data_IF_940759948110
#
_entry.id   IF_940759948110
#
_cell.length_a   1.000
_cell.length_b   1.000
_cell.length_c   1.000
_cell.angle_alpha   90.00
_cell.angle_beta   90.00
_cell.angle_gamma   90.00
#
_symmetry.space_group_name_H-M   'P 1'
#
loop_
_entity.id
_entity.type
_entity.pdbx_description
1 polymer ?
#
# COMPACT_ATOMS: atom_id res chain seq x y z
N UNK A 1 11.20 -23.87 2.67
CA UNK A 1 12.23 -23.34 2.99
C UNK A 1 12.72 -22.25 1.95
N UNK A 2 12.95 -20.78 2.84
CA UNK A 2 13.09 -20.00 1.67
C UNK A 2 14.23 -20.01 0.71
N UNK A 3 14.11 -19.59 -0.41
CA UNK A 3 15.29 -19.47 -1.70
C UNK A 3 15.88 -18.77 -1.20
N UNK A 4 17.56 -19.09 -1.69
CA UNK A 4 18.96 -18.41 -1.47
C UNK A 4 18.33 -16.99 -2.27
N UNK A 5 17.69 -16.93 -3.14
CA UNK A 5 17.38 -15.96 -3.70
C UNK A 5 16.31 -14.75 -3.25
N UNK A 6 15.35 -14.75 -2.28
CA UNK A 6 14.49 -14.22 -1.32
C UNK A 6 15.60 -13.66 -0.33
N UNK A 7 16.52 -14.51 0.30
CA UNK A 7 17.48 -13.85 1.42
C UNK A 7 18.00 -13.02 0.85
N UNK A 8 18.90 -13.53 -0.75
CA UNK A 8 19.74 -11.94 -1.12
C UNK A 8 18.62 -10.74 -1.35
N UNK A 9 17.68 -11.25 -1.73
CA UNK A 9 16.85 -9.75 -1.49
C UNK A 9 16.59 -8.83 -0.55
N UNK A 10 16.71 -9.72 0.59
CA UNK A 10 16.74 -8.97 1.80
C UNK A 10 17.93 -8.36 2.42
N UNK A 11 19.06 -8.89 1.86
CA UNK A 11 20.35 -8.25 2.01
C UNK A 11 20.65 -7.34 1.23
N UNK A 12 20.17 -7.24 0.20
CA UNK A 12 20.35 -5.96 -0.58
C UNK A 12 19.55 -4.96 -0.22
N UNK A 13 17.79 -5.01 0.47
CA UNK A 13 17.28 -3.78 0.86
C UNK A 13 17.63 -3.40 2.40
N UNK A 14 18.64 -4.29 2.85
CA UNK A 14 19.56 -3.80 4.23
C UNK A 14 20.01 -2.57 3.84
N UNK A 15 21.17 -3.34 2.82
CA UNK A 15 22.43 -2.42 1.78
C UNK A 15 21.86 -0.83 1.38
N UNK A 16 20.64 -1.40 0.74
CA UNK A 16 20.16 0.06 0.27
C UNK A 16 19.18 0.93 1.43
N UNK A 17 19.05 0.20 2.35
CA UNK A 17 18.24 0.95 3.48
C UNK A 17 19.72 2.06 4.15
N UNK A 18 20.62 1.32 4.88
CA UNK A 18 22.07 1.57 5.14
C UNK A 18 23.18 2.74 4.47
N UNK A 19 22.56 2.13 2.63
CA UNK A 19 23.17 3.81 2.14
C UNK A 19 22.50 4.86 1.65
N UNK A 20 20.79 4.81 2.43
CA UNK A 20 20.06 5.55 2.43
C UNK A 20 19.43 5.99 0.67
N UNK A 21 19.16 4.64 -0.40
CA UNK A 21 18.66 4.72 -1.44
C UNK A 21 17.23 4.54 -1.02
N UNK A 22 16.52 5.19 -0.65
CA UNK A 22 15.08 5.39 -0.42
C UNK A 22 13.89 4.73 -1.24
N UNK A 23 14.26 5.79 -2.38
CA UNK A 23 13.62 5.09 -3.38
C UNK A 23 13.44 3.56 -4.21
N UNK A 24 14.72 3.18 -4.00
CA UNK A 24 15.64 1.78 -4.55
C UNK A 24 14.80 0.82 -3.89
N UNK A 25 14.78 1.02 -2.44
CA UNK A 25 14.39 0.15 -1.21
C UNK A 25 13.07 -0.45 -1.67
N UNK A 26 11.97 1.02 -1.32
CA UNK A 26 10.69 0.43 -2.16
C UNK A 26 10.19 0.13 -3.31
N UNK A 27 11.10 0.27 -4.10
CA UNK A 27 11.06 -0.35 -5.51
C UNK A 27 11.16 -1.39 -5.66
N UNK A 28 12.57 -2.35 -5.11
CA UNK A 28 13.01 -3.48 -4.89
C UNK A 28 11.91 -3.66 -3.97
N UNK A 29 11.13 -3.62 -3.15
CA UNK A 29 9.97 -4.04 -1.98
C UNK A 29 8.77 -4.70 -3.29
N UNK A 30 8.58 -3.50 -4.07
CA UNK A 30 7.18 -3.46 -4.45
C UNK A 30 7.51 -4.79 -5.93
N UNK A 31 8.72 -4.50 -6.48
CA UNK A 31 8.90 -5.33 -7.50
C UNK A 31 9.27 -7.06 -7.32
N UNK A 32 10.09 -7.38 -6.31
CA UNK A 32 10.27 -8.53 -5.56
C UNK A 32 8.73 -9.43 -5.03
N UNK A 33 7.94 -8.59 -4.16
CA UNK A 33 7.17 -8.31 -3.52
C UNK A 33 7.34 -9.31 -2.10
N UNK A 34 8.77 -9.18 -1.36
CA UNK A 34 9.14 -9.84 -0.35
C UNK A 34 8.97 -9.78 0.56
N UNK A 35 9.12 -8.06 0.97
CA UNK A 35 9.05 -7.57 2.22
C UNK A 35 7.61 -6.19 1.75
N UNK A 36 6.40 -6.18 2.66
CA UNK A 36 5.66 -4.81 2.50
C UNK A 36 5.97 -3.76 3.36
N UNK A 37 6.49 -2.64 3.24
CA UNK A 37 6.90 -1.77 4.20
C UNK A 37 5.61 -1.09 4.67
N UNK A 38 4.88 -1.24 5.96
CA UNK A 38 4.34 -0.76 6.54
C UNK A 38 4.27 0.70 6.83
N UNK A 39 5.22 0.61 6.94
CA UNK A 39 5.96 2.52 7.71
C UNK A 39 5.64 3.29 6.86
N UNK A 40 6.05 2.54 5.19
CA UNK A 40 6.22 3.17 3.92
C UNK A 40 4.62 3.65 3.38
N UNK A 41 4.00 2.57 3.34
CA UNK A 41 2.59 2.68 3.15
C UNK A 41 1.76 3.70 4.27
N UNK A 42 2.14 3.43 5.36
CA UNK A 42 1.85 4.77 6.31
C UNK A 42 2.01 5.80 6.05
N UNK A 43 2.60 6.70 5.74
CA UNK A 43 3.48 7.85 5.44
C UNK A 43 2.60 7.85 3.66
N UNK A 44 2.86 7.03 2.82
CA UNK A 44 1.87 7.36 1.43
C UNK A 44 0.58 7.87 1.45
N UNK A 45 -0.18 6.97 2.40
CA UNK A 45 -1.77 7.05 2.72
C UNK A 45 -1.45 8.51 3.35
N UNK A 46 -0.89 8.72 4.42
CA UNK A 46 -0.86 10.25 4.76
C UNK A 46 -0.83 11.19 4.42
N UNK A 47 -0.02 11.33 3.41
CA UNK A 47 0.51 12.11 2.40
C UNK A 47 -0.55 12.36 1.61
N UNK A 48 -1.38 11.43 0.83
CA UNK A 48 -2.73 11.20 0.30
C UNK A 48 -2.11 10.82 -0.99
N UNK A 49 -0.35 10.03 -1.41
CA UNK A 49 0.12 9.77 -2.27
C UNK A 49 -0.77 8.75 -3.03
N UNK A 50 -2.04 8.93 -3.41
CA UNK A 50 -2.94 7.87 -3.74
C UNK A 50 -2.44 7.02 -5.28
N UNK A 51 -1.95 7.23 -5.98
CA UNK A 51 -1.60 6.64 -7.44
C UNK A 51 -0.17 5.47 -6.81
N UNK A 52 0.59 6.59 -5.98
CA UNK A 52 1.77 5.21 -4.96
C UNK A 52 1.60 4.32 -4.44
N UNK A 53 0.67 4.62 -3.50
CA UNK A 53 -0.61 3.97 -2.60
C UNK A 53 -0.33 2.44 -3.33
N UNK A 54 -1.75 3.13 -4.49
CA UNK A 54 -1.87 1.85 -5.47
C UNK A 54 -0.81 0.72 -6.00
N UNK A 55 -0.11 1.53 -6.53
CA UNK A 55 1.75 1.52 -7.23
C UNK A 55 2.32 0.39 -6.17
N UNK A 56 2.37 0.66 -5.61
CA UNK A 56 3.14 0.06 -4.29
C UNK A 56 2.01 -1.03 -3.96
N UNK A 57 1.01 -1.38 -3.59
CA UNK A 57 -0.01 -2.41 -3.19
C UNK A 57 0.01 -3.39 -4.59
N UNK A 58 0.08 -3.02 -5.93
CA UNK A 58 0.16 -3.63 -6.61
C UNK A 58 1.15 -4.65 -7.02
N UNK A 59 2.57 -4.60 -6.26
CA UNK A 59 3.38 -5.83 -6.30
C UNK A 59 3.35 -6.79 -5.22
N UNK A 60 2.33 -6.36 -4.37
CA UNK A 60 1.72 -7.68 -3.44
C UNK A 60 0.87 -8.32 -3.75
N UNK A 61 -0.78 -7.75 -4.41
CA UNK A 61 -1.77 -7.81 -4.35
C UNK A 61 -2.71 -7.64 -5.66
N UNK A 62 -3.87 -7.85 -6.04
CA UNK A 62 -4.57 -7.58 -6.91
C UNK A 62 -6.61 -7.02 -6.56
N UNK A 63 -6.73 -6.10 -6.66
CA UNK A 63 -8.33 -5.99 -6.39
C UNK A 63 -8.94 -6.97 -6.45
N UNK A 64 -8.71 -7.69 -7.13
CA UNK A 64 -9.78 -9.56 -7.30
C UNK A 64 -9.44 -10.53 -6.77
N UNK A 65 -7.61 -10.58 -6.15
CA UNK A 65 -7.03 -11.60 -5.42
C UNK A 65 -8.15 -12.30 -4.16
N UNK A 66 -8.62 -11.45 -3.50
CA UNK A 66 -9.68 -11.58 -2.45
C UNK A 66 -10.26 -11.26 -1.62
N UNK A 67 -11.12 -11.52 -0.82
CA UNK A 67 -11.95 -10.08 -0.15
C UNK A 67 -11.45 -9.21 0.60
N UNK A 68 -10.30 -9.33 1.02
CA UNK A 68 -9.58 -8.66 2.20
C UNK A 68 -8.93 -7.24 0.99
N UNK A 69 -7.96 -7.86 0.64
CA UNK A 69 -7.45 -7.54 -1.62
C UNK A 69 -8.41 -6.41 -1.59
N UNK A 70 -9.56 -6.71 -1.95
CA UNK A 70 -10.83 -5.87 -2.81
C UNK A 70 -11.23 -4.61 -1.50
N UNK A 71 -11.18 -5.17 -0.45
CA UNK A 71 -11.83 -4.16 0.66
C UNK A 71 -10.62 -3.10 0.44
N UNK A 72 -9.25 -3.69 0.67
CA UNK A 72 -8.05 -2.63 0.42
C UNK A 72 -8.68 -1.36 -0.44
N UNK A 73 -8.53 -2.21 -1.74
CA UNK A 73 -8.47 -0.92 -2.74
C UNK A 73 -9.86 -0.06 -2.90
N UNK A 74 -10.80 -0.86 -2.04
CA UNK A 74 -12.09 0.04 -2.27
C UNK A 74 -12.08 0.77 -1.11
N UNK A 75 -11.50 0.86 -0.20
CA UNK A 75 -11.32 2.13 1.07
C UNK A 75 -10.18 3.25 0.54
N UNK A 76 -9.15 2.52 0.06
CA UNK A 76 -8.27 3.53 -0.90
C UNK A 76 -9.12 4.67 -1.93
N UNK A 77 -9.81 3.94 -2.76
CA UNK A 77 -10.50 4.55 -3.65
C UNK A 77 -11.63 5.40 -3.32
N UNK A 78 -12.38 4.84 -2.23
CA UNK A 78 -13.25 5.92 -1.81
C UNK A 78 -12.96 6.68 -0.84
N UNK A 79 -11.96 6.89 -0.73
CA UNK A 79 -11.34 7.77 0.51
C UNK A 79 -10.91 8.93 -1.00
N UNK A 80 -9.98 8.32 -1.54
CA UNK A 80 -9.53 9.27 -3.09
C UNK A 80 -10.68 10.11 -3.92
N UNK A 81 -11.97 9.74 -3.79
CA UNK A 81 -12.96 9.99 -4.19
C UNK A 81 -13.69 10.93 -3.54
N UNK A 82 -13.82 10.88 -1.87
CA UNK A 82 -14.63 11.90 -1.07
C UNK A 82 -13.59 13.04 -0.77
N UNK A 83 -12.33 12.90 -0.95
CA UNK A 83 -11.25 13.92 -1.23
C UNK A 83 -11.53 14.72 -2.18
N UNK A 84 -11.77 14.70 -3.53
CA UNK A 84 -12.57 15.37 -5.10
C UNK A 84 -13.68 15.95 -4.13
N UNK A 85 -14.42 15.03 -3.50
CA UNK A 85 -15.92 15.65 -3.75
C UNK A 85 -15.61 16.71 -2.53
N UNK A 86 -14.94 16.90 -1.47
CA UNK A 86 -14.68 17.56 0.13
C UNK A 86 -13.90 19.00 -0.88
N UNK A 87 -13.19 18.64 -1.90
CA UNK A 87 -12.24 19.96 -2.45
C UNK A 87 -13.14 20.72 -4.00
N UNK A 88 -14.64 20.10 -3.69
CA UNK A 88 -15.44 20.36 -4.63
C UNK A 88 -15.33 20.25 -6.24
N UNK A 89 -14.23 19.42 -6.83
CA UNK A 89 -13.60 19.00 -8.02
C UNK A 89 -14.36 17.74 -8.16
N UNK A 90 -15.36 18.21 -8.80
CA UNK A 90 -16.86 17.28 -9.66
C UNK A 90 -16.06 16.54 -10.50
N UNK A 91 -15.52 16.81 -11.43
CA UNK A 91 -14.74 16.70 -12.69
C UNK A 91 -14.02 15.58 -11.99
N UNK A 92 -13.01 15.51 -11.02
CA UNK A 92 -11.97 14.34 -10.60
C UNK A 92 -12.82 13.17 -9.91
N UNK A 93 -14.01 13.75 -8.92
CA UNK A 93 -15.18 12.84 -8.36
C UNK A 93 -15.14 11.87 -9.22
N UNK A 94 -15.88 12.49 -10.66
CA UNK A 94 -16.91 11.29 -11.61
C UNK A 94 -15.89 10.61 -12.25
N UNK A 95 -14.51 11.29 -12.69
CA UNK A 95 -13.23 10.38 -13.05
C UNK A 95 -12.43 9.22 -12.24
N UNK A 96 -12.79 9.13 -11.22
CA UNK A 96 -12.18 8.49 -9.91
C UNK A 96 -13.21 7.48 -10.12
N UNK A 97 -14.83 8.21 -10.00
CA UNK A 97 -16.05 6.78 -9.66
C UNK A 97 -16.27 6.15 -10.78
N UNK A 98 -15.54 6.42 -11.99
CA UNK A 98 -15.74 5.66 -13.28
C UNK A 98 -14.63 4.72 -13.52
N UNK A 99 -13.59 4.92 -13.40
CA UNK A 99 -12.21 4.24 -13.21
C UNK A 99 -11.98 3.35 -12.16
N UNK A 100 -11.85 3.93 -11.10
CA UNK A 100 -11.52 3.41 -10.30
C UNK A 100 -12.23 2.89 -9.46
N UNK A 101 -13.54 3.48 -9.30
CA UNK A 101 -14.74 2.64 -8.27
C UNK A 101 -15.71 1.60 -9.18
N UNK A 102 -15.54 1.91 -9.95
CA UNK A 102 -16.50 1.13 -11.04
C UNK A 102 -16.60 -0.28 -11.04
N UNK A 103 -15.20 -0.81 -11.05
CA UNK A 103 -15.25 -2.21 -10.82
C UNK A 103 -16.06 -3.02 -9.58
N UNK A 104 -15.89 -1.85 -8.38
CA UNK A 104 -17.13 -2.40 -7.42
C UNK A 104 -18.18 -2.52 -7.61
N UNK A 105 -18.81 -2.22 -8.39
CA UNK A 105 -20.29 -1.96 -8.67
C UNK A 105 -20.85 -3.92 -9.09
N UNK A 106 -19.87 -4.65 -9.73
CA UNK A 106 -20.38 -5.64 -10.07
C UNK A 106 -20.69 -6.77 -8.68
N UNK A 107 -19.78 -6.56 -7.27
CA UNK A 107 -19.78 -7.04 -6.36
C UNK A 107 -21.18 -6.17 -5.75
N UNK A 108 -21.50 -5.03 -5.39
CA UNK A 108 -22.43 -4.28 -4.12
C UNK A 108 -23.25 -3.56 -5.68
N UNK A 109 -23.49 -3.37 -6.78
CA UNK A 109 -24.65 -2.45 -7.33
C UNK A 109 -25.55 -1.47 -6.98
N UNK A 110 -25.86 -1.55 -5.44
CA UNK A 110 -26.35 -0.31 -4.60
C UNK A 110 -25.33 -0.07 -3.78
N UNK A 111 -24.49 0.07 -3.38
CA UNK A 111 -23.52 0.36 -2.96
C UNK A 111 -22.76 1.56 -3.95
N UNK A 112 -22.72 0.90 -4.87
CA UNK A 112 -22.48 2.08 -6.12
C UNK A 112 -23.20 3.00 -6.60
N UNK A 113 -24.49 2.97 -6.09
CA UNK A 113 -25.44 3.72 -6.41
C UNK A 113 -25.57 5.19 -5.45
N UNK A 114 -25.39 4.34 -4.03
CA UNK A 114 -25.14 5.14 -3.30
C UNK A 114 -24.08 6.11 -3.22
N UNK A 115 -22.50 5.60 -3.53
CA UNK A 115 -21.61 6.27 -3.59
C UNK A 115 -21.70 7.24 -4.43
N UNK A 116 -22.62 7.07 -6.09
CA UNK A 116 -22.94 8.26 -6.77
C UNK A 116 -23.69 9.24 -6.67
N UNK A 117 -24.67 8.63 -6.14
CA UNK A 117 -25.79 10.08 -5.19
C UNK A 117 -25.13 10.61 -4.30
N UNK A 118 -23.88 10.64 -4.13
CA UNK A 118 -23.00 11.76 -3.09
C UNK A 118 -22.59 12.70 -4.11
N UNK A 119 -22.58 12.57 -5.45
CA UNK A 119 -22.06 14.12 -6.44
C UNK A 119 -23.13 14.95 -6.40
N UNK A 120 -24.73 14.63 -6.35
CA UNK A 120 -25.70 15.58 -6.50
C UNK A 120 -25.79 16.34 -4.90
N UNK A 121 -25.41 15.90 -4.10
CA UNK A 121 -24.83 16.66 -2.77
C UNK A 121 -24.52 17.66 -2.92
N UNK A 122 -24.80 18.71 -2.04
CA UNK A 122 -23.75 20.00 -2.15
C UNK A 122 -22.48 19.53 -0.69
N UNK A 123 -22.66 18.85 0.27
CA UNK A 123 -21.95 18.34 0.99
C UNK A 123 -21.91 16.88 1.19
N UNK A 124 -20.99 16.00 1.02
CA UNK A 124 -21.61 14.80 1.11
C UNK A 124 -21.52 13.85 2.30
N UNK A 125 -21.18 15.03 3.76
CA UNK A 125 -21.82 14.45 5.01
C UNK A 125 -23.40 14.90 5.33
N UNK A 126 -24.10 15.35 4.30
CA UNK A 126 -25.45 15.15 4.34
C UNK A 126 -26.38 13.83 4.50
N UNK A 127 -25.15 13.05 4.01
CA UNK A 127 -25.55 11.35 3.77
C UNK A 127 -24.89 10.69 5.06
N UNK A 128 -25.88 10.17 6.17
CA UNK A 128 -25.70 9.71 7.36
C UNK A 128 -24.82 8.82 7.97
N UNK A 129 -24.23 7.83 6.62
CA UNK A 129 -23.51 7.46 7.05
C UNK A 129 -21.79 7.83 7.09
N UNK A 130 -21.87 9.08 6.18
CA UNK A 130 -20.52 9.84 6.01
C UNK A 130 -20.76 11.47 7.10
N UNK A 131 -21.15 11.42 8.21
CA UNK A 131 -22.11 12.32 8.47
C UNK A 131 -20.85 12.60 10.02
N UNK A 132 -20.12 11.51 9.98
CA UNK A 132 -18.65 11.68 11.27
C UNK A 132 -17.83 11.70 10.39
N UNK A 133 -17.53 12.28 8.63
CA UNK A 133 -16.54 12.60 8.60
C UNK A 133 -16.29 13.76 8.72
N UNK A 134 -14.93 13.93 9.70
CA UNK A 134 -14.11 15.34 9.88
C UNK A 134 -13.69 16.02 8.70
N UNK A 135 -12.54 16.66 9.24
CA UNK A 135 -11.08 16.63 8.05
C UNK A 135 -10.54 15.37 7.41
N UNK A 136 -9.68 15.45 6.28
CA UNK A 136 -8.67 14.75 5.35
C UNK A 136 -8.05 14.02 6.47
N UNK A 137 -7.46 14.79 6.97
CA UNK A 137 -6.31 14.22 8.02
C UNK A 137 -6.85 13.07 8.84
N UNK A 138 -7.89 13.34 9.72
CA UNK A 138 -8.47 12.07 10.66
C UNK A 138 -9.20 11.16 9.54
N UNK A 139 -9.61 11.53 8.79
CA UNK A 139 -10.31 10.74 7.86
C UNK A 139 -9.29 9.32 7.21
N UNK A 140 -8.18 10.37 6.27
CA UNK A 140 -6.97 9.33 6.35
C UNK A 140 -6.70 8.16 7.71
N UNK A 141 -6.64 8.74 8.69
CA UNK A 141 -6.05 7.96 9.81
C UNK A 141 -6.75 6.83 10.78
N UNK A 142 -8.33 6.90 10.39
CA UNK A 142 -9.13 6.45 10.66
C UNK A 142 -9.27 5.09 9.97
N UNK A 143 -8.97 5.65 8.24
CA UNK A 143 -9.15 4.46 7.59
C UNK A 143 -7.90 3.85 7.19
N UNK A 144 -6.19 4.27 7.44
CA UNK A 144 -5.21 3.13 7.97
C UNK A 144 -5.60 2.71 8.84
N UNK A 145 -6.09 3.12 9.79
CA UNK A 145 -6.22 1.76 10.47
C UNK A 145 -7.08 0.16 10.55
N UNK A 146 -8.01 0.86 9.74
CA UNK A 146 -8.97 -0.21 8.82
C UNK A 146 -7.71 -1.15 7.91
N UNK A 147 -7.62 -0.06 7.12
CA UNK A 147 -6.45 -1.15 6.27
C UNK A 147 -5.18 -1.99 6.80
N UNK A 148 -4.81 -1.41 7.96
CA UNK A 148 -3.64 -2.20 8.88
C UNK A 148 -4.20 -3.73 8.84
N UNK A 149 -5.26 -3.47 9.94
CA UNK A 149 -6.08 -4.81 10.65
C UNK A 149 -6.39 -5.92 8.71
N UNK A 150 -6.97 -5.17 7.77
CA UNK A 150 -7.15 -6.02 6.54
C UNK A 150 -5.60 -6.28 5.61
N UNK A 151 -5.04 -5.69 6.42
CA UNK A 151 -3.41 -6.15 5.44
C UNK A 151 -2.83 -6.98 6.56
N UNK A 152 -3.19 -6.86 7.60
CA UNK A 152 -2.48 -7.94 8.73
C UNK A 152 -3.48 -9.58 8.32
N UNK A 153 -5.05 -9.15 8.04
CA UNK A 153 -5.81 -10.31 8.24
C UNK A 153 -5.44 -11.00 6.74
N UNK A 154 -5.36 -10.45 5.25
CA UNK A 154 -5.02 -10.85 3.79
C UNK A 154 -3.79 -12.04 4.11
N UNK A 155 -3.96 -12.98 3.49
CA UNK A 155 -2.98 -14.21 3.63
C UNK A 155 -2.32 -13.68 2.65
N UNK A 156 -2.38 -13.13 1.30
CA UNK A 156 -0.86 -12.41 0.95
C UNK A 156 -0.21 -11.80 1.40
N UNK A 157 -0.13 -11.54 2.30
CA UNK A 157 0.62 -10.49 3.19
C UNK A 157 1.19 -11.52 4.71
N UNK A 158 0.63 -12.20 4.60
CA UNK A 158 1.96 -13.51 5.10
C UNK A 158 3.04 -14.05 4.76
N UNK A 159 3.81 -13.35 6.08
CA UNK A 159 5.35 -13.92 6.05
C UNK A 159 5.75 -12.54 5.48
N UNK A 160 5.17 -11.55 4.89
CA UNK A 160 5.73 -10.20 4.67
C UNK A 160 5.84 -8.43 4.91
N UNK A 161 5.15 -8.77 6.35
CA UNK A 161 4.87 -7.79 7.33
C UNK A 161 6.18 -7.49 8.17
N UNK A 162 7.25 -8.84 8.30
CA UNK A 162 8.11 -8.52 9.38
C UNK A 162 9.26 -8.84 8.67
N UNK A 163 10.24 -7.70 8.71
CA UNK A 163 11.72 -7.92 8.34
C UNK A 163 12.13 -8.76 8.84
N UNK A 164 13.33 -9.72 8.35
CA UNK A 164 14.19 -10.56 9.06
C UNK A 164 15.25 -9.64 9.62
N UNK A 165 15.54 -10.52 11.16
CA UNK A 165 16.44 -9.85 11.74
C UNK A 165 17.51 -9.82 11.27
N UNK A 166 18.51 -9.08 10.72
CA UNK A 166 20.08 -9.11 10.23
C UNK A 166 21.10 -8.68 10.83
N UNK A 167 22.00 -8.79 11.26
CA UNK A 167 23.21 -8.21 11.74
C UNK A 167 23.63 -7.00 10.65
N UNK A 168 23.72 -5.84 11.03
CA UNK A 168 24.15 -4.96 10.29
C UNK A 168 25.36 -5.32 9.36
N UNK A 169 25.31 -4.22 8.11
CA UNK A 169 26.43 -4.44 6.65
C UNK A 169 26.23 -6.22 6.49
N UNK A 170 25.32 -6.97 6.57
CA UNK A 170 25.26 -8.43 6.54
C UNK A 170 25.78 -8.61 5.14
N UNK A 171 25.51 -7.59 4.34
CA UNK A 171 25.98 -8.03 2.64
C UNK A 171 27.14 -8.00 2.45
N UNK A 172 27.76 -6.27 3.13
CA UNK A 172 29.82 -6.08 2.93
C UNK A 172 30.41 -7.41 3.87
N UNK A 173 29.65 -7.61 4.91
CA UNK A 173 30.26 -8.89 5.64
C UNK A 173 30.65 -9.70 4.80
N UNK A 174 29.72 -10.36 3.92
CA UNK A 174 29.62 -12.05 3.33
C UNK A 174 30.29 -11.29 2.04
N UNK A 175 30.47 -10.61 1.59
CA UNK A 175 31.70 -9.87 0.70
C UNK A 175 32.72 -10.10 0.94
N UNK A 176 33.64 -9.74 2.41
CA UNK A 176 34.46 -9.64 2.56
C UNK A 176 35.15 -10.97 3.22
N UNK A 177 34.12 -11.97 3.59
CA UNK A 177 34.46 -13.45 3.79
C UNK A 177 34.80 -13.85 2.45
N UNK A 178 34.31 -14.18 1.42
CA UNK A 178 34.87 -14.20 0.20
C UNK A 178 35.96 -13.76 -0.28
N UNK A 179 35.87 -12.72 -0.13
CA UNK A 179 37.57 -12.06 -0.55
C UNK A 179 38.67 -12.46 0.09
N UNK A 180 38.36 -12.44 1.46
CA UNK A 180 39.33 -13.39 2.49
C UNK A 180 39.60 -14.62 1.71
N UNK A 181 38.51 -15.48 1.41
CA UNK A 181 38.79 -17.17 1.05
C UNK A 181 39.36 -17.23 -0.27
N UNK A 182 39.29 -15.99 -1.05
CA UNK A 182 39.63 -16.09 -2.13
C UNK A 182 41.53 -16.07 -2.04
N UNK A 183 41.83 -15.13 -1.39
CA UNK A 183 43.24 -14.40 -0.52
C UNK A 183 43.98 -15.48 -0.09
N UNK A 184 43.42 -16.12 0.83
CA UNK A 184 44.03 -17.56 1.26
C UNK A 184 43.86 -18.65 0.49
N UNK A 185 43.63 -18.73 -1.01
CA UNK A 185 44.09 -19.57 -1.85
C UNK A 185 45.09 -19.65 -2.85
N UNK A 186 45.55 -18.13 -2.93
CA UNK A 186 46.96 -18.11 -3.33
C UNK A 186 48.03 -18.04 -2.32
#
# INVERSE_FOLDING_TARGET
>A
MSSLSRELVFLILQFLDEEKFKETVHKLEQESGFYFNVKYFEEKVHAGEWDEVERYLSGFTKVDDNRYSMKIFFEIRKQKYLEALDRHDRAKAVDILVKDLKVFSTFNEELYKEITQLLTLENFRENEQLSKYGDTKSARSIMLIELKKLIEANPLFREKLVFPTLKASRLRTLINQRLKLAASTL
#
